data_IF_377218001732
#
_entry.id   IF_377218001732
#
_cell.length_a   1.000
_cell.length_b   1.000
_cell.length_c   1.000
_cell.angle_alpha   90.00
_cell.angle_beta   90.00
_cell.angle_gamma   90.00
#
_symmetry.space_group_name_H-M   'P 1'
#
loop_
_entity.id
_entity.type
_entity.pdbx_description
1 polymer ?
#
# COMPACT_ATOMS: atom_id res chain seq x y z
N UNK A 1 5.14 -15.75 -16.70
CA UNK A 1 5.92 -15.18 -15.52
C UNK A 1 4.99 -15.25 -14.25
N UNK A 2 5.34 -14.83 -13.35
CA UNK A 2 4.32 -15.45 -12.01
C UNK A 2 4.12 -14.25 -11.21
N UNK A 3 2.63 -13.25 -11.30
CA UNK A 3 2.25 -11.72 -10.67
C UNK A 3 1.65 -12.25 -9.31
N UNK A 4 2.07 -11.98 -8.20
CA UNK A 4 1.60 -11.92 -6.84
C UNK A 4 0.70 -10.43 -6.89
N UNK A 5 -0.44 -10.66 -6.52
CA UNK A 5 -1.50 -9.30 -6.16
C UNK A 5 -1.95 -9.28 -4.86
N UNK A 6 -1.91 -8.33 -3.98
CA UNK A 6 -2.05 -7.99 -2.79
C UNK A 6 -3.16 -7.17 -2.84
N UNK A 7 -5.10 -7.63 -2.56
CA UNK A 7 -5.92 -6.66 -2.23
C UNK A 7 -6.09 -6.67 -0.99
N UNK A 8 -6.02 -5.52 -0.34
CA UNK A 8 -6.86 -4.86 0.73
C UNK A 8 -8.17 -4.94 1.06
N UNK A 9 -9.04 -5.22 1.41
CA UNK A 9 -10.80 -5.51 1.83
C UNK A 9 -10.94 -4.65 3.40
N UNK A 10 -11.96 -3.42 3.47
CA UNK A 10 -11.81 -2.56 4.42
C UNK A 10 -13.47 -2.52 4.63
N UNK A 11 -14.58 -2.61 5.41
CA UNK A 11 -15.55 -2.02 5.20
C UNK A 11 -16.16 -2.30 4.08
N UNK A 12 -15.91 -3.55 3.05
CA UNK A 12 -16.85 -3.75 1.81
C UNK A 12 -16.56 -5.15 1.64
N UNK A 13 -17.45 -5.27 0.62
CA UNK A 13 -17.71 -6.74 -0.12
C UNK A 13 -16.82 -7.18 -0.95
N UNK A 14 -16.71 -8.18 -1.50
CA UNK A 14 -15.71 -9.25 -2.57
C UNK A 14 -15.86 -8.16 -4.20
N UNK A 15 -17.69 -8.15 -3.94
CA UNK A 15 -18.35 -7.25 -5.05
C UNK A 15 -18.12 -5.88 -5.46
N UNK A 16 -18.30 -5.11 -4.37
CA UNK A 16 -18.03 -4.07 -4.10
C UNK A 16 -16.51 -3.25 -4.44
N UNK A 17 -15.60 -4.48 -4.39
CA UNK A 17 -14.47 -3.31 -4.76
C UNK A 17 -14.49 -3.69 -6.20
N UNK A 18 -13.70 -2.34 -6.81
CA UNK A 18 -13.88 -2.00 -8.33
C UNK A 18 -12.18 -2.77 -8.44
N UNK A 19 -11.69 -3.03 -7.64
CA UNK A 19 -9.98 -3.61 -8.01
C UNK A 19 -10.01 -4.93 -8.08
N UNK A 20 -11.00 -5.84 -7.33
CA UNK A 20 -11.47 -7.28 -7.89
C UNK A 20 -12.14 -7.23 -8.64
N UNK A 21 -13.34 -6.94 -9.01
CA UNK A 21 -14.10 -6.44 -10.48
C UNK A 21 -12.94 -6.23 -11.38
N UNK A 22 -12.20 -5.81 -11.50
CA UNK A 22 -11.52 -5.57 -12.90
C UNK A 22 -10.13 -6.21 -12.62
N UNK A 23 -9.79 -7.30 -12.17
CA UNK A 23 -8.64 -8.56 -12.15
C UNK A 23 -9.71 -9.09 -12.68
N UNK A 24 -10.94 -9.75 -12.16
CA UNK A 24 -12.27 -10.16 -12.88
C UNK A 24 -12.26 -10.10 -14.50
N UNK A 25 -11.92 -9.07 -14.84
CA UNK A 25 -12.34 -8.41 -16.33
C UNK A 25 -10.92 -8.58 -17.15
N UNK A 26 -9.70 -8.46 -16.52
CA UNK A 26 -8.10 -8.59 -17.22
C UNK A 26 -7.95 -10.43 -17.81
N UNK A 27 -6.72 -9.47 -18.90
CA UNK A 27 -6.42 -10.44 -19.67
C UNK A 27 -5.10 -11.01 -18.84
N UNK A 28 -5.24 -12.57 -18.80
CA UNK A 28 -3.79 -13.61 -18.06
C UNK A 28 -2.97 -13.96 -19.03
N UNK A 29 -3.23 -14.03 -20.23
CA UNK A 29 -2.64 -15.06 -21.24
C UNK A 29 -1.12 -15.07 -20.88
N UNK A 30 -0.57 -16.15 -20.99
CA UNK A 30 0.74 -16.27 -20.74
C UNK A 30 1.00 -16.21 -19.01
N UNK A 31 0.60 -15.80 -17.94
CA UNK A 31 0.95 -15.31 -17.33
C UNK A 31 0.28 -15.92 -15.63
N UNK A 32 0.83 -16.22 -14.27
CA UNK A 32 0.18 -17.04 -13.76
C UNK A 32 -0.23 -15.58 -12.73
N UNK A 33 -1.57 -15.52 -11.98
CA UNK A 33 -1.81 -14.48 -11.62
C UNK A 33 -2.36 -15.01 -10.12
N UNK A 34 -1.45 -14.54 -9.20
CA UNK A 34 -1.85 -15.07 -7.75
C UNK A 34 -2.54 -13.80 -6.94
N UNK A 35 -3.60 -13.90 -6.91
CA UNK A 35 -4.78 -12.71 -5.85
C UNK A 35 -4.92 -13.03 -4.49
N UNK A 36 -4.24 -12.56 -3.61
CA UNK A 36 -4.42 -12.72 -2.21
C UNK A 36 -4.72 -11.68 -1.55
N UNK A 37 -6.40 -12.24 -0.82
CA UNK A 37 -6.96 -10.93 -0.90
C UNK A 37 -7.35 -11.22 1.02
N UNK A 38 -6.99 -10.17 1.16
CA UNK A 38 -7.02 -9.67 2.86
C UNK A 38 -8.34 -9.05 3.40
N UNK A 39 -9.06 -9.49 4.22
CA UNK A 39 -10.21 -8.89 4.68
C UNK A 39 -9.47 -8.35 5.95
N UNK A 40 -9.29 -7.02 6.19
CA UNK A 40 -8.74 -6.11 7.25
C UNK A 40 -10.09 -6.07 8.23
N UNK A 41 -11.51 -5.97 7.98
CA UNK A 41 -12.49 -6.12 8.82
C UNK A 41 -13.35 -5.02 8.34
N UNK A 42 -14.14 -3.94 9.33
CA UNK A 42 -14.71 -4.78 10.56
C UNK A 42 -15.10 -5.82 10.89
N UNK A 43 -16.03 -6.26 9.43
CA UNK A 43 -17.18 -7.75 9.87
C UNK A 43 -16.25 -8.48 8.62
N UNK A 44 -16.30 -10.12 9.32
CA UNK A 44 -16.29 -11.06 7.94
C UNK A 44 -16.82 -10.90 6.89
N UNK A 45 -16.79 -11.34 5.76
CA UNK A 45 -17.03 -11.64 4.59
C UNK A 45 -17.93 -12.75 4.66
N UNK A 46 -19.30 -12.85 3.79
CA UNK A 46 -19.97 -13.46 3.66
C UNK A 46 -19.78 -14.71 2.92
N UNK A 47 -19.46 -16.12 3.36
CA UNK A 47 -18.80 -17.78 2.55
C UNK A 47 -20.08 -17.47 1.15
N UNK A 48 -20.59 -17.15 1.08
CA UNK A 48 -21.51 -17.26 -0.12
C UNK A 48 -20.65 -16.75 -1.11
N UNK A 49 -20.76 -15.07 -0.73
CA UNK A 49 -19.96 -14.09 -2.00
C UNK A 49 -18.54 -14.74 -2.16
N UNK A 50 -17.88 -15.36 -1.01
CA UNK A 50 -16.48 -15.67 -1.34
C UNK A 50 -16.45 -16.57 -1.94
N UNK A 51 -17.26 -18.10 -2.06
CA UNK A 51 -17.09 -18.63 -2.71
C UNK A 51 -17.37 -18.75 -3.86
N UNK A 52 -18.89 -17.78 -4.65
CA UNK A 52 -18.96 -17.14 -5.83
C UNK A 52 -17.98 -16.45 -6.65
N UNK A 53 -16.67 -15.54 -5.76
CA UNK A 53 -15.86 -15.12 -6.39
C UNK A 53 -14.82 -15.52 -6.38
N UNK A 54 -14.61 -16.92 -5.73
CA UNK A 54 -13.55 -18.02 -6.03
C UNK A 54 -14.05 -18.97 -7.30
N UNK A 55 -15.14 -19.32 -7.47
CA UNK A 55 -15.60 -19.42 -8.60
C UNK A 55 -15.57 -18.79 -9.90
N UNK A 56 -15.38 -17.60 -9.92
CA UNK A 56 -15.29 -16.41 -10.69
C UNK A 56 -13.84 -16.49 -11.28
N UNK A 57 -13.05 -16.48 -10.32
CA UNK A 57 -11.10 -16.46 -10.72
C UNK A 57 -11.07 -17.76 -11.45
N UNK A 58 -11.67 -18.84 -10.76
CA UNK A 58 -11.13 -20.33 -11.24
C UNK A 58 -11.66 -20.22 -12.35
N UNK A 59 -13.13 -20.38 -13.08
CA UNK A 59 -13.40 -19.56 -14.28
C UNK A 59 -12.16 -19.04 -15.30
N UNK A 60 -11.60 -17.85 -14.87
CA UNK A 60 -10.74 -16.79 -15.43
C UNK A 60 -9.19 -17.29 -15.29
N UNK A 61 -8.63 -19.05 -14.96
CA UNK A 61 -7.55 -19.49 -14.43
C UNK A 61 -6.51 -18.32 -13.64
N UNK A 62 -7.59 -17.54 -12.50
CA UNK A 62 -6.80 -16.64 -11.89
C UNK A 62 -7.07 -17.46 -10.21
N UNK A 63 -5.64 -17.59 -9.90
CA UNK A 63 -5.73 -18.12 -8.15
C UNK A 63 -5.58 -17.59 -7.53
N UNK A 64 -6.72 -17.40 -6.23
CA UNK A 64 -7.49 -16.81 -5.12
C UNK A 64 -6.99 -17.21 -3.69
N UNK A 65 -6.90 -16.53 -3.01
CA UNK A 65 -6.91 -17.24 -1.92
C UNK A 65 -7.14 -15.67 -0.88
N UNK A 66 -8.36 -16.18 0.06
CA UNK A 66 -8.79 -15.04 0.97
C UNK A 66 -8.41 -15.28 2.41
N UNK A 67 -8.23 -14.47 2.79
CA UNK A 67 -7.55 -14.33 4.48
C UNK A 67 -8.53 -12.95 5.20
N UNK A 68 -8.56 -13.54 6.20
CA UNK A 68 -9.48 -12.67 7.19
C UNK A 68 -9.06 -12.13 8.75
N UNK A 69 -8.62 -11.19 9.02
CA UNK A 69 -8.69 -10.71 10.58
C UNK A 69 -9.01 -8.71 10.35
N UNK A 70 -10.66 -9.15 11.31
CA UNK A 70 -11.03 -7.86 11.38
C UNK A 70 -10.60 -6.93 12.39
N UNK A 71 -9.21 -7.45 12.83
CA UNK A 71 -8.96 -6.42 14.31
C UNK A 71 -8.18 -4.60 13.54
N UNK A 72 -8.36 -5.06 12.14
CA UNK A 72 -7.58 -4.02 11.60
C UNK A 72 -6.42 -3.88 11.60
N UNK A 73 -5.61 -4.52 11.26
CA UNK A 73 -4.35 -4.72 11.19
C UNK A 73 -3.56 -3.84 10.27
N UNK A 74 -1.84 -3.27 10.73
CA UNK A 74 -1.56 -2.62 9.95
C UNK A 74 -0.80 -2.89 8.60
N UNK A 75 -1.06 -2.74 7.89
CA UNK A 75 -0.69 -2.48 6.60
C UNK A 75 0.27 -2.96 6.01
N UNK A 76 1.07 -2.32 6.68
CA UNK A 76 2.80 -2.67 6.09
C UNK A 76 3.53 -3.93 6.46
N UNK A 77 2.54 -4.40 8.06
CA UNK A 77 2.86 -5.85 8.40
C UNK A 77 1.66 -7.16 7.62
N UNK A 78 0.93 -6.40 7.23
CA UNK A 78 -0.04 -7.48 5.97
C UNK A 78 1.14 -7.55 4.69
N UNK A 79 1.79 -6.32 3.86
CA UNK A 79 2.51 -6.76 3.01
C UNK A 79 3.75 -7.63 3.07
N UNK A 80 4.38 -7.08 4.35
CA UNK A 80 5.51 -7.49 4.71
C UNK A 80 5.45 -9.61 5.04
N UNK A 81 4.29 -9.58 5.49
CA UNK A 81 3.64 -10.73 5.33
C UNK A 81 3.49 -11.67 4.15
N UNK A 82 2.76 -11.43 3.46
CA UNK A 82 2.70 -11.84 2.12
C UNK A 82 3.93 -11.28 1.34
N UNK A 83 4.89 -11.07 1.18
CA UNK A 83 6.03 -10.99 0.80
C UNK A 83 7.14 -11.77 1.39
N UNK A 84 6.61 -12.29 2.40
CA UNK A 84 7.83 -13.62 3.08
C UNK A 84 6.53 -15.05 2.79
N UNK A 85 5.91 -14.77 2.92
CA UNK A 85 5.11 -16.32 2.37
C UNK A 85 4.72 -16.80 1.02
N UNK A 86 5.17 -15.99 0.07
CA UNK A 86 4.92 -16.42 -1.23
C UNK A 86 6.06 -16.04 -2.32
N UNK A 87 6.23 -16.77 -3.28
CA UNK A 87 7.26 -16.95 -4.31
C UNK A 87 5.86 -16.12 -5.40
N UNK A 88 7.14 -15.06 -6.04
CA UNK A 88 6.53 -14.51 -6.90
C UNK A 88 8.17 -13.98 -7.86
N UNK A 89 7.89 -13.47 -9.55
CA UNK A 89 8.38 -12.52 -9.57
C UNK A 89 8.34 -11.34 -9.80
N UNK A 90 6.70 -11.06 -9.21
CA UNK A 90 6.00 -9.02 -8.99
C UNK A 90 5.20 -9.76 -8.11
N UNK A 91 5.54 -8.73 -7.23
CA UNK A 91 3.98 -8.30 -6.50
C UNK A 91 3.61 -6.77 -6.52
N UNK A 92 2.37 -7.45 -6.35
CA UNK A 92 1.59 -5.91 -6.69
C UNK A 92 0.71 -5.89 -5.33
N UNK A 93 1.21 -4.29 -5.05
CA UNK A 93 -0.32 -3.88 -3.97
C UNK A 93 -1.12 -2.84 -4.55
N UNK A 94 -2.78 -3.17 -3.85
CA UNK A 94 -3.51 -2.81 -4.52
C UNK A 94 -4.57 -2.23 -3.60
N UNK A 95 -5.21 -1.26 -3.38
CA UNK A 95 -6.29 -1.00 -2.18
C UNK A 95 -7.65 -1.53 -3.10
N UNK A 96 -8.90 -1.23 -2.55
CA UNK A 96 -9.86 -2.05 -2.96
C UNK A 96 -10.66 -1.52 -3.78
N UNK A 97 -10.37 -0.24 -4.12
CA UNK A 97 -11.18 1.55 -4.92
C UNK A 97 -10.38 1.36 -6.22
N UNK A 98 -9.38 0.49 -7.13
CA UNK A 98 -8.30 0.83 -7.80
C UNK A 98 -8.97 0.36 -9.54
N UNK A 99 -9.45 1.07 -10.31
CA UNK A 99 -9.70 0.29 -11.46
C UNK A 99 -8.84 0.06 -12.00
N UNK A 100 -8.50 -1.55 -12.88
CA UNK A 100 -6.98 -1.73 -13.62
C UNK A 100 -7.65 -1.96 -14.96
N UNK A 101 -6.83 -1.50 -15.76
CA UNK A 101 -7.48 -1.27 -17.46
C UNK A 101 -7.04 -3.42 -18.04
N UNK A 102 -7.73 -3.83 -18.15
CA UNK A 102 -7.83 -5.02 -18.76
C UNK A 102 -6.46 -5.87 -19.15
N UNK A 103 -5.24 -4.86 -19.70
CA UNK A 103 -4.44 -5.07 -20.20
C UNK A 103 -3.00 -4.81 -19.16
N UNK A 104 -3.61 -4.37 -18.07
CA UNK A 104 -2.42 -4.28 -16.96
C UNK A 104 -1.36 -5.18 -16.32
N UNK A 105 -1.98 -6.26 -16.45
CA UNK A 105 -0.95 -7.49 -16.20
C UNK A 105 -0.46 -7.92 -17.06
N UNK A 106 -1.06 -7.89 -18.18
CA UNK A 106 0.19 -8.06 -19.45
C UNK A 106 1.43 -7.21 -20.07
N UNK A 107 0.72 -6.10 -19.63
CA UNK A 107 1.49 -5.00 -19.80
C UNK A 107 2.64 -4.57 -18.64
N UNK A 108 2.13 -5.16 -17.46
CA UNK A 108 3.60 -5.42 -16.80
C UNK A 108 4.10 -6.39 -16.77
N UNK A 109 3.84 -7.72 -17.49
CA UNK A 109 4.55 -8.80 -18.21
C UNK A 109 5.90 -8.67 -18.70
N UNK A 110 5.20 -7.63 -19.51
CA UNK A 110 6.31 -7.08 -20.60
C UNK A 110 7.62 -5.60 -19.92
N UNK A 111 7.16 -5.55 -19.11
CA UNK A 111 8.51 -4.35 -18.43
C UNK A 111 9.55 -5.51 -18.08
N UNK A 112 10.68 -5.24 -18.76
CA UNK A 112 12.28 -5.50 -18.72
C UNK A 112 13.15 -4.56 -17.64
N UNK A 113 13.75 -5.63 -16.79
CA UNK A 113 15.03 -4.45 -16.34
C UNK A 113 14.35 -3.92 -15.12
N UNK A 114 12.83 -3.77 -14.82
CA UNK A 114 12.73 -2.60 -13.72
C UNK A 114 12.35 -3.27 -12.64
N UNK A 115 13.55 -3.25 -11.16
CA UNK A 115 13.01 -3.77 -9.87
C UNK A 115 11.74 -3.01 -9.17
N UNK A 116 10.88 -1.56 -9.31
CA UNK A 116 9.82 -1.25 -8.71
C UNK A 116 9.23 -0.21 -9.98
N UNK A 117 8.10 -1.50 -10.19
CA UNK A 117 6.74 -0.47 -11.41
C UNK A 117 6.03 0.16 -10.68
N UNK A 118 6.08 1.61 -10.90
CA UNK A 118 4.30 2.69 -10.43
C UNK A 118 3.26 3.28 -11.76
N UNK A 119 2.23 2.26 -11.58
CA UNK A 119 1.57 2.61 -12.60
C UNK A 119 1.43 4.48 -12.34
N UNK A 120 0.90 5.22 -13.73
CA UNK A 120 -0.32 6.47 -13.49
C UNK A 120 -1.37 6.58 -12.88
N UNK A 121 -1.87 7.62 -11.68
CA UNK A 121 -2.89 7.32 -11.20
C UNK A 121 -3.41 8.32 -11.38
N UNK A 122 -4.57 8.16 -11.78
CA UNK A 122 -5.60 9.70 -12.24
C UNK A 122 -6.73 8.99 -10.99
N UNK A 123 -6.71 10.25 -10.85
CA UNK A 123 -8.12 10.79 -10.32
C UNK A 123 -8.86 11.94 -10.47
N UNK A 124 -10.37 11.57 -9.93
CA UNK A 124 -11.36 12.50 -10.27
C UNK A 124 -11.14 13.26 -9.39
N UNK A 125 -11.60 14.93 -9.02
CA UNK A 125 -11.79 16.25 -8.75
C UNK A 125 -13.10 16.80 -9.56
N UNK A 126 -13.91 17.58 -9.11
CA UNK A 126 -14.24 18.56 -9.82
C UNK A 126 -14.67 17.77 -11.12
N UNK A 127 -15.61 16.73 -11.24
CA UNK A 127 -15.57 15.86 -12.73
C UNK A 127 -14.68 16.02 -13.83
N UNK A 128 -13.14 16.72 -13.29
CA UNK A 128 -12.07 16.52 -14.02
C UNK A 128 -11.30 15.47 -13.50
N UNK A 129 -10.90 14.30 -14.79
CA UNK A 129 -9.60 13.39 -14.60
C UNK A 129 -8.17 13.89 -14.39
N UNK A 130 -7.30 14.22 -13.60
CA UNK A 130 -6.36 14.29 -13.42
C UNK A 130 -4.93 13.54 -13.18
N UNK A 131 -3.75 13.17 -13.66
CA UNK A 131 -3.36 12.20 -13.22
C UNK A 131 -1.72 12.87 -12.28
N UNK A 132 -2.29 12.09 -10.99
CA UNK A 132 -1.48 13.04 -9.31
C UNK A 132 -0.12 12.38 -9.03
N UNK A 133 -0.18 10.70 -9.80
CA UNK A 133 1.23 10.24 -9.39
C UNK A 133 1.69 9.16 -10.92
N UNK A 134 2.65 9.01 -10.66
CA UNK A 134 3.99 8.96 -10.20
C UNK A 134 4.27 10.81 -10.43
N UNK A 135 4.96 11.27 -9.52
CA UNK A 135 5.98 12.49 -9.48
C UNK A 135 7.27 12.57 -9.09
N UNK A 136 7.64 13.83 -9.71
CA UNK A 136 9.32 13.75 -8.87
C UNK A 136 9.20 13.92 -7.62
N UNK A 137 10.06 13.47 -6.92
CA UNK A 137 10.81 13.19 -5.10
C UNK A 137 11.02 14.58 -4.99
N UNK A 138 11.59 15.80 -5.53
CA UNK A 138 11.81 17.06 -5.62
C UNK A 138 10.93 17.57 -5.80
N UNK A 139 10.00 17.62 -6.83
CA UNK A 139 9.07 18.44 -7.16
C UNK A 139 8.02 17.75 -7.37
N UNK A 140 7.10 17.74 -6.86
CA UNK A 140 5.58 17.30 -7.24
C UNK A 140 4.73 17.68 -8.18
N UNK A 141 4.83 19.44 -8.78
CA UNK A 141 4.80 19.39 -10.50
C UNK A 141 4.52 18.88 -11.05
N UNK A 142 5.73 18.00 -11.16
CA UNK A 142 6.21 17.22 -12.42
C UNK A 142 5.66 15.77 -12.53
N UNK A 143 4.69 15.50 -12.97
CA UNK A 143 4.30 14.14 -13.03
C UNK A 143 5.00 13.54 -14.08
N UNK A 144 5.32 12.01 -14.02
CA UNK A 144 6.01 11.39 -14.87
C UNK A 144 5.07 10.54 -15.80
N UNK A 145 5.56 10.25 -17.37
CA UNK A 145 5.38 9.82 -18.00
C UNK A 145 5.75 7.93 -18.47
N UNK A 146 4.56 7.33 -18.93
CA UNK A 146 5.22 6.06 -19.24
C UNK A 146 6.52 5.71 -19.34
N UNK A 147 7.64 4.79 -18.70
CA UNK A 147 8.56 4.43 -19.30
C UNK A 147 9.37 4.31 -18.07
N UNK A 148 11.01 4.09 -18.61
CA UNK A 148 12.01 4.24 -17.89
C UNK A 148 12.24 5.75 -16.74
N UNK A 149 12.33 5.63 -15.60
CA UNK A 149 12.12 6.54 -14.87
C UNK A 149 13.85 6.70 -14.14
N UNK A 150 14.60 7.92 -14.86
CA UNK A 150 15.80 8.16 -14.17
C UNK A 150 16.15 9.08 -12.37
N UNK A 151 14.78 9.60 -12.46
CA UNK A 151 14.78 10.18 -11.36
C UNK A 151 14.00 9.80 -10.18
N UNK A 152 13.85 10.32 -8.35
CA UNK A 152 13.62 9.39 -7.70
C UNK A 152 12.07 9.91 -7.72
N UNK A 153 11.08 8.97 -7.48
CA UNK A 153 9.61 9.65 -7.38
C UNK A 153 9.14 9.31 -6.20
N UNK A 154 7.71 9.70 -6.29
CA UNK A 154 6.99 9.69 -5.29
C UNK A 154 5.54 9.14 -5.60
N UNK A 155 5.05 7.93 -5.21
CA UNK A 155 3.87 7.49 -5.97
C UNK A 155 2.88 7.24 -4.43
N UNK A 156 1.37 6.82 -4.47
CA UNK A 156 0.60 6.25 -3.63
C UNK A 156 1.01 4.50 -4.01
N UNK A 157 0.58 3.80 -2.79
CA UNK A 157 0.93 2.55 -2.71
C UNK A 157 0.27 2.04 -3.87
N UNK A 158 -1.23 2.04 -4.38
CA UNK A 158 -2.11 1.64 -4.66
C UNK A 158 -1.40 1.37 -6.44
N UNK A 159 -1.24 -0.01 -7.10
CA UNK A 159 -0.81 -0.47 -8.51
C UNK A 159 0.67 -0.62 -7.96
N UNK A 160 1.42 -0.25 -7.08
CA UNK A 160 3.17 -0.57 -7.08
C UNK A 160 2.98 -2.18 -6.99
N UNK A 161 4.60 -2.39 -7.60
CA UNK A 161 4.91 -3.56 -7.94
C UNK A 161 6.20 -3.69 -8.04
N UNK A 162 6.54 -4.74 -6.88
CA UNK A 162 8.30 -4.79 -6.70
C UNK A 162 8.52 -6.03 -7.10
N UNK A 163 9.81 -6.17 -7.91
CA UNK A 163 10.63 -7.65 -8.44
C UNK A 163 10.70 -8.23 -7.16
N UNK A 164 11.05 -9.63 -7.16
CA UNK A 164 11.67 -10.44 -6.00
C UNK A 164 12.98 -10.05 -6.17
N UNK A 165 13.70 -9.47 -7.22
CA UNK A 165 15.42 -8.83 -6.99
C UNK A 165 15.51 -7.67 -6.03
N UNK A 166 14.12 -6.55 -6.38
CA UNK A 166 13.95 -5.67 -5.53
C UNK A 166 13.44 -5.63 -3.96
N UNK A 167 12.68 -6.48 -4.01
CA UNK A 167 12.42 -7.14 -2.33
C UNK A 167 13.97 -7.88 -1.32
N UNK A 168 14.54 -8.79 -2.12
CA UNK A 168 15.36 -8.96 -1.40
C UNK A 168 16.80 -8.30 -1.79
N UNK A 169 17.20 -6.72 -2.25
CA UNK A 169 18.18 -5.65 -2.09
C UNK A 169 17.36 -5.22 -1.01
N UNK A 170 16.56 -4.42 -0.69
CA UNK A 170 15.62 -3.50 0.13
C UNK A 170 16.08 -4.09 1.39
N UNK A 171 15.67 -5.56 1.51
CA UNK A 171 15.53 -6.06 2.47
C UNK A 171 17.38 -6.20 3.00
N UNK A 172 18.14 -6.61 2.24
CA UNK A 172 19.32 -6.42 2.47
C UNK A 172 20.34 -5.69 2.94
N UNK A 173 19.49 -4.06 2.64
CA UNK A 173 19.75 -2.78 3.05
C UNK A 173 19.64 -2.43 4.37
N UNK A 174 18.20 -2.60 4.60
CA UNK A 174 17.34 -2.24 5.93
C UNK A 174 16.52 -3.33 6.87
N UNK A 175 16.19 -4.51 6.43
CA UNK A 175 15.85 -5.77 6.56
C UNK A 175 13.90 -6.11 6.40
N UNK A 176 13.64 -4.95 6.16
CA UNK A 176 12.33 -5.00 5.76
C UNK A 176 11.80 -4.42 4.53
N UNK A 177 10.65 -4.82 3.57
CA UNK A 177 9.82 -3.81 3.01
C UNK A 177 9.46 -2.80 3.21
N UNK A 178 8.65 -2.85 4.16
CA UNK A 178 7.69 -1.63 4.99
C UNK A 178 7.73 -1.47 6.08
N UNK A 179 7.83 -0.25 6.49
CA UNK A 179 8.30 0.04 7.82
C UNK A 179 6.67 -0.30 8.92
N UNK A 180 6.91 -1.41 10.08
CA UNK A 180 6.11 -1.85 10.63
C UNK A 180 5.41 -0.73 12.00
N UNK A 181 6.36 0.51 11.78
CA UNK A 181 5.89 1.43 12.48
C UNK A 181 5.20 2.38 11.97
N UNK A 182 4.47 2.57 10.45
CA UNK A 182 3.60 2.86 10.19
C UNK A 182 2.76 2.29 9.88
N UNK A 183 1.48 2.10 9.86
CA UNK A 183 0.34 1.29 9.97
C UNK A 183 -0.72 1.48 8.58
N UNK A 184 -0.95 3.15 8.09
CA UNK A 184 -1.62 3.17 7.45
C UNK A 184 -0.86 4.09 6.27
N UNK A 185 -0.85 5.71 6.61
CA UNK A 185 -0.83 6.76 6.28
C UNK A 185 1.24 6.71 6.34
N UNK A 186 1.84 7.03 5.00
CA UNK A 186 3.38 7.39 5.46
C UNK A 186 4.01 5.70 4.46
N UNK A 187 3.29 4.87 4.78
CA UNK A 187 4.26 3.64 4.17
C UNK A 187 4.27 3.86 2.73
N UNK A 188 3.72 4.50 1.98
CA UNK A 188 4.42 4.97 0.54
C UNK A 188 5.87 6.29 0.81
N UNK A 189 5.36 6.86 1.56
CA UNK A 189 6.11 8.12 1.45
C UNK A 189 7.76 7.08 2.19
N UNK A 190 7.89 6.88 3.21
CA UNK A 190 8.79 5.59 4.01
C UNK A 190 9.54 4.54 2.31
N UNK A 191 8.36 3.96 1.63
CA UNK A 191 9.28 3.32 0.87
C UNK A 191 9.54 4.01 -0.45
N UNK A 192 8.83 4.95 -1.07
CA UNK A 192 10.27 5.71 -1.84
C UNK A 192 11.09 6.71 -1.62
N UNK A 193 11.06 7.33 -0.23
CA UNK A 193 12.45 7.60 0.68
C UNK A 193 13.53 6.50 0.55
N UNK A 194 12.89 5.37 0.92
CA UNK A 194 14.07 4.27 0.74
C UNK A 194 14.41 4.00 -0.55
N UNK A 195 13.54 3.58 -1.47
CA UNK A 195 14.03 3.44 -2.83
C UNK A 195 14.81 5.11 -3.83
N UNK A 196 14.40 6.25 -2.89
CA UNK A 196 15.64 7.13 -3.15
C UNK A 196 16.70 7.18 -2.62
N UNK A 197 17.06 6.98 -1.45
CA UNK A 197 18.43 6.35 -0.94
C UNK A 197 19.23 5.17 -1.43
N UNK A 198 18.45 4.49 -1.94
CA UNK A 198 18.86 3.33 -2.63
C UNK A 198 19.24 3.42 -3.87
N UNK A 199 19.40 4.55 -4.98
CA UNK A 199 19.43 5.16 -6.18
C UNK A 199 20.55 4.31 -7.33
N UNK A 200 21.69 5.02 -6.30
CA UNK A 200 22.97 5.30 -7.05
C UNK A 200 23.20 3.58 -6.89
N UNK A 201 22.73 2.83 -8.21
CA UNK A 201 23.20 1.63 -9.26
C UNK A 201 22.13 0.48 -8.71
N UNK A 202 21.27 0.66 -7.46
CA UNK A 202 20.48 -0.70 -7.22
C UNK A 202 19.27 -0.62 -7.19
N UNK A 203 18.31 0.38 -7.72
CA UNK A 203 17.01 -0.02 -8.32
C UNK A 203 16.57 0.66 -9.69
N UNK A 204 15.50 -0.19 -10.23
CA UNK A 204 15.01 0.54 -11.52
C UNK A 204 14.13 0.64 -11.29
N UNK A 205 13.62 1.94 -11.93
CA UNK A 205 12.41 2.37 -11.98
C UNK A 205 11.60 2.15 -13.41
N UNK A 206 10.42 1.83 -13.32
CA UNK A 206 9.55 1.96 -14.66
C UNK A 206 8.20 2.51 -14.12
N UNK A 207 7.88 3.42 -15.02
CA UNK A 207 6.06 3.89 -15.10
C UNK A 207 5.44 3.23 -16.01
N UNK A 208 4.53 2.88 -15.49
CA UNK A 208 3.44 1.63 -16.29
C UNK A 208 2.08 2.29 -16.38
N UNK A 209 1.38 2.21 -17.60
CA UNK A 209 -0.02 2.68 -17.89
C UNK A 209 -0.83 3.14 -16.43
N UNK A 210 -2.01 3.60 -17.04
CA UNK A 210 -2.69 4.20 -16.22
C UNK A 210 -3.71 3.33 -15.28
N UNK A 211 -4.08 3.54 -14.21
CA UNK A 211 -5.17 3.06 -13.41
C UNK A 211 -5.88 4.40 -12.89
N UNK A 212 -6.80 3.77 -12.33
CA UNK A 212 -7.90 5.02 -11.96
C UNK A 212 -7.80 4.72 -10.78
N UNK A 213 -7.79 5.79 -9.39
CA UNK A 213 -7.89 5.24 -7.76
C UNK A 213 -8.64 6.56 -7.13
N UNK A 214 -9.18 5.90 -6.27
CA UNK A 214 -9.86 7.26 -5.69
C UNK A 214 -8.47 7.60 -4.72
N UNK A 215 -8.57 8.78 -4.63
CA UNK A 215 -7.63 9.47 -3.55
C UNK A 215 -8.04 9.78 -2.37
N UNK A 216 -7.91 9.30 -1.02
CA UNK A 216 -8.61 9.91 -0.19
C UNK A 216 -8.43 11.12 -0.03
N UNK A 217 -6.80 11.95 -0.22
CA UNK A 217 -7.12 13.47 0.10
C UNK A 217 -7.46 14.15 -0.64
N UNK A 218 -8.28 13.57 -1.78
CA UNK A 218 -9.42 14.52 -2.80
C UNK A 218 -10.57 14.59 -1.54
N UNK A 219 -11.04 14.07 -1.30
CA UNK A 219 -12.05 13.67 -0.21
C UNK A 219 -12.21 14.83 0.69
N UNK A 220 -12.90 16.12 1.17
CA UNK A 220 -12.81 16.89 2.05
C UNK A 220 -13.35 15.93 3.15
N UNK A 221 -14.31 15.46 3.17
CA UNK A 221 -14.71 14.79 4.50
C UNK A 221 -13.57 13.87 5.04
N UNK A 222 -13.60 12.79 3.93
CA UNK A 222 -12.18 11.53 4.53
C UNK A 222 -11.28 12.58 4.94
N UNK A 223 -10.68 13.53 4.30
CA UNK A 223 -9.49 14.61 4.90
C UNK A 223 -10.03 14.99 6.64
N UNK A 224 -10.72 15.21 6.79
CA UNK A 224 -11.25 15.68 8.39
C UNK A 224 -12.07 14.73 8.98
N UNK A 225 -11.65 13.93 9.01
CA UNK A 225 -11.87 12.51 9.59
C UNK A 225 -10.83 12.33 10.93
N UNK A 226 -11.05 12.30 12.15
CA UNK A 226 -10.80 11.58 13.51
C UNK A 226 -9.81 10.31 12.80
N UNK A 227 -9.84 9.30 12.40
CA UNK A 227 -9.04 8.57 11.71
C UNK A 227 -7.72 9.07 11.14
N UNK A 228 -7.93 9.71 10.11
CA UNK A 228 -7.43 10.53 9.18
C UNK A 228 -6.29 10.85 9.60
N UNK A 229 -6.71 12.05 10.36
CA UNK A 229 -5.82 12.94 11.55
C UNK A 229 -5.06 12.61 12.10
N UNK A 230 -5.40 11.31 13.37
CA UNK A 230 -4.72 10.60 14.03
C UNK A 230 -3.47 9.85 13.43
N UNK A 231 -3.63 9.26 12.33
CA UNK A 231 -2.67 8.34 11.12
C UNK A 231 -1.87 8.91 11.04
N UNK A 232 -2.14 10.84 10.52
CA UNK A 232 -1.29 11.46 9.98
C UNK A 232 -0.38 12.07 11.09
N UNK A 233 -0.87 12.11 12.26
CA UNK A 233 0.17 12.60 13.44
C UNK A 233 1.38 11.42 13.54
N UNK A 234 0.76 10.07 13.85
CA UNK A 234 1.56 9.24 13.50
C UNK A 234 2.73 9.16 12.87
N UNK A 235 2.61 9.30 11.84
CA UNK A 235 3.34 9.51 10.64
C UNK A 235 4.17 11.03 10.39
N UNK A 236 3.76 12.20 10.93
CA UNK A 236 4.35 13.32 11.43
C UNK A 236 5.51 13.22 12.49
N UNK A 237 5.53 12.54 13.44
CA UNK A 237 6.04 12.18 14.57
C UNK A 237 6.94 11.08 14.20
N UNK A 238 6.65 10.14 13.23
CA UNK A 238 7.90 9.29 12.50
C UNK A 238 9.06 9.86 12.07
N UNK A 239 8.48 10.46 11.18
CA UNK A 239 9.71 11.75 10.10
C UNK A 239 10.49 12.53 11.56
N UNK A 240 9.56 12.97 11.88
CA UNK A 240 10.60 14.26 12.76
C UNK A 240 11.60 13.25 14.16
N UNK A 241 11.25 12.36 14.41
CA UNK A 241 12.06 11.33 15.01
C UNK A 241 13.13 10.17 14.02
N UNK A 242 12.67 9.84 13.49
CA UNK A 242 13.65 9.25 12.42
C UNK A 242 14.39 9.43 11.37
N UNK A 243 13.55 10.86 10.45
CA UNK A 243 14.14 10.81 9.18
C UNK A 243 14.98 12.17 10.21
N UNK A 244 14.52 13.02 10.63
CA UNK A 244 14.85 14.26 11.20
C UNK A 244 16.03 14.28 12.18
N UNK A 245 16.41 13.09 12.96
CA UNK A 245 16.62 12.88 14.10
C UNK A 245 16.85 13.48 15.31
N UNK A 246 15.32 14.03 15.62
CA UNK A 246 14.75 14.49 16.55
C UNK A 246 14.70 14.05 17.89
N UNK A 247 15.15 14.10 18.86
CA UNK A 247 14.77 13.67 19.97
C UNK A 247 13.65 13.50 20.49
N UNK A 248 13.31 12.34 21.06
CA UNK A 248 11.71 11.76 21.66
C UNK A 248 11.51 13.28 22.73
N UNK A 249 12.06 13.28 23.99
CA UNK A 249 11.86 14.19 24.94
C UNK A 249 11.40 15.73 23.85
N UNK A 250 12.29 16.35 22.94
CA UNK A 250 11.62 17.20 21.93
C UNK A 250 10.59 16.85 21.17
N UNK A 251 10.27 15.98 21.03
CA UNK A 251 9.18 15.64 20.58
C UNK A 251 7.89 15.49 21.28
N UNK A 252 8.10 14.81 22.41
CA UNK A 252 6.52 15.08 23.23
C UNK A 252 6.34 16.52 23.67
N UNK A 253 7.56 17.28 23.71
CA UNK A 253 7.32 18.93 24.35
C UNK A 253 6.56 19.33 23.08
N UNK A 254 6.99 19.09 22.08
CA UNK A 254 5.84 19.71 20.63
C UNK A 254 4.40 18.95 20.95
N UNK A 255 4.08 17.76 20.99
CA UNK A 255 3.38 17.34 21.02
C UNK A 255 2.34 17.98 22.39
N UNK A 256 2.91 18.12 23.55
CA UNK A 256 1.81 18.65 24.71
C UNK A 256 1.75 20.36 24.31
N UNK A 257 2.68 21.00 23.64
CA UNK A 257 2.40 22.50 22.95
C UNK A 257 1.32 22.32 21.79
N UNK A 258 1.07 20.87 20.92
CA UNK A 258 -0.12 21.29 20.04
C UNK A 258 -1.05 20.82 20.46
N UNK A 259 -1.39 20.91 21.93
CA UNK A 259 -2.48 20.50 22.71
C UNK A 259 -2.69 21.67 23.56
N UNK A 260 -2.09 22.36 24.36
CA UNK A 260 -2.27 23.95 24.82
C UNK A 260 -2.57 24.62 23.56
N UNK A 261 -2.22 24.27 21.65
CA UNK A 261 -2.79 25.40 21.08
C UNK A 261 -3.95 24.62 20.73
N UNK A 262 -4.65 23.93 21.07
CA UNK A 262 -6.06 23.26 20.14
C UNK A 262 -5.84 22.82 19.13
N UNK A 263 -4.57 22.19 18.51
CA UNK A 263 -4.24 21.62 17.47
C UNK A 263 -4.69 19.77 17.12
N UNK A 264 -4.60 19.38 18.63
CA UNK A 264 -4.30 17.86 18.80
C UNK A 264 -5.06 17.70 20.19
N UNK A 265 -6.13 16.74 20.21
CA UNK A 265 -6.95 16.06 21.57
C UNK A 265 -5.46 15.29 22.59
N UNK A 266 -6.12 15.48 23.87
CA UNK A 266 -5.32 14.79 25.25
C UNK A 266 -5.14 13.08 24.66
N UNK A 267 -6.46 12.86 23.68
CA UNK A 267 -6.51 11.66 23.13
C UNK A 267 -5.45 11.40 22.52
N UNK A 268 -5.56 11.79 21.43
CA UNK A 268 -4.24 12.10 20.20
C UNK A 268 -2.93 11.70 20.72
N UNK A 269 -2.73 12.72 21.82
CA UNK A 269 -0.92 12.80 22.11
C UNK A 269 -0.82 11.96 23.62
N UNK A 270 -2.03 11.26 24.24
CA UNK A 270 -1.41 9.58 25.05
C UNK A 270 -1.17 9.16 24.12
N UNK A 271 -1.70 8.82 22.42
CA UNK A 271 -1.38 7.83 21.72
C UNK A 271 -0.35 7.64 20.98
N UNK A 272 0.54 9.27 20.91
CA UNK A 272 1.60 9.75 20.44
C UNK A 272 2.71 9.49 21.47
N UNK A 273 2.74 9.53 22.77
CA UNK A 273 3.06 9.55 23.14
C UNK A 273 3.79 7.98 23.62
N UNK A 274 2.85 7.02 23.95
CA UNK A 274 2.88 5.72 23.56
C UNK A 274 3.63 5.09 22.41
N UNK A 275 3.33 5.51 21.01
CA UNK A 275 3.91 5.20 19.80
C UNK A 275 5.59 5.47 20.02
N UNK A 276 5.36 6.84 20.23
CA UNK A 276 6.90 7.40 20.33
C UNK A 276 7.90 6.62 21.64
N UNK A 277 7.68 6.25 22.38
CA UNK A 277 8.17 5.75 23.70
C UNK A 277 8.64 3.57 23.13
N UNK A 278 6.92 3.46 22.40
CA UNK A 278 7.08 2.06 22.38
C UNK A 278 7.66 1.16 20.93
N UNK A 279 8.16 2.41 20.31
CA UNK A 279 8.38 2.57 18.78
C UNK A 279 7.55 1.30 18.44
N UNK A 280 6.04 1.83 18.28
CA UNK A 280 5.23 0.38 18.05
C UNK A 280 3.29 1.83 17.69
N UNK A 281 3.10 1.25 16.75
CA UNK A 281 1.98 2.00 16.00
C UNK A 281 0.68 0.95 16.77
N UNK A 282 -0.22 1.21 17.16
CA UNK A 282 -1.76 0.89 17.97
C UNK A 282 -1.51 -0.10 17.12
N UNK A 283 -1.46 -0.22 15.84
CA UNK A 283 -2.20 -1.16 14.84
C UNK A 283 -1.33 -2.43 14.54
N UNK A 284 0.19 -2.21 14.90
CA UNK A 284 1.16 -3.08 14.40
C UNK A 284 1.29 -4.00 15.55
N UNK A 285 0.64 -3.51 17.04
CA UNK A 285 0.80 -4.58 18.12
C UNK A 285 0.37 -6.09 17.83
N UNK A 286 -0.58 -6.24 16.54
CA UNK A 286 -1.22 -7.31 16.55
C UNK A 286 -0.04 -8.23 15.69
N UNK A 287 0.35 -9.65 15.80
CA UNK A 287 1.18 -10.43 15.69
C UNK A 287 -0.01 -11.53 14.42
N UNK A 288 1.04 -11.54 13.14
CA UNK A 288 0.16 -12.26 11.98
C UNK A 288 1.20 -13.49 11.95
N UNK A 289 0.83 -15.07 12.29
CA UNK A 289 1.75 -16.05 12.17
C UNK A 289 2.00 -16.28 10.72
N UNK A 290 3.49 -16.96 10.66
CA UNK A 290 3.86 -16.89 9.00
C UNK A 290 2.90 -18.43 8.69
N UNK A 291 2.28 -19.27 9.71
CA UNK A 291 1.84 -20.37 9.06
C UNK A 291 0.07 -20.09 9.10
N UNK A 292 -0.30 -18.70 8.97
CA UNK A 292 -1.65 -18.56 8.66
C UNK A 292 -2.18 -18.56 7.54
N UNK A 293 -2.97 -20.00 7.58
CA UNK A 293 -3.70 -20.00 6.60
C UNK A 293 -4.61 -19.27 5.59
N UNK A 294 -4.79 -19.93 4.82
CA UNK A 294 -6.11 -18.76 4.35
C UNK A 294 -7.73 -19.22 4.31
N UNK A 295 -8.62 -18.66 5.27
CA UNK A 295 -9.62 -18.72 5.41
C UNK A 295 -10.60 -19.85 4.25
N UNK A 296 -10.41 -19.14 2.26
CA UNK A 296 -10.68 -19.88 1.79
C UNK A 296 -9.91 -20.01 0.46
N UNK A 297 -9.78 -21.15 -0.40
CA UNK A 297 -8.44 -20.68 -1.36
C UNK A 297 -9.56 -21.62 -2.71
N UNK A 298 -8.52 -21.39 -3.56
CA UNK A 298 -8.64 -22.52 -5.10
C UNK A 298 -7.47 -22.48 -5.33
#
# INVERSE_FOLDING_TARGET
MKITSIVIIYNSTLENSDTLRSILASHTKNITLDVLIWNNGPSLLNEEDVQHFLASCQEKGIRAKVFQDIRNLSLSKIYNFFIEVNEFNFITILDQDSILPKDFFIRLSTVKGADVVAPKIIAKKNDVYTQYYPHLYENPDIIISEGHIQSPIESAMSGITISKNAVGKIITFRGYVFEEKLAFYGIDNDFFRTVKIMKDDQLSLFCLNEIHHSLSALDPEEAQSNFRVTETLYFKYFIRCEYHKKSIASTIFITIRDVLRGKITIKNMISIILFLITKKHPRSKYFISKNKKPTHCI
#
